data_IF_901429331676
#
_entry.id   IF_901429331676
#
_cell.length_a   1.000
_cell.length_b   1.000
_cell.length_c   1.000
_cell.angle_alpha   90.00
_cell.angle_beta   90.00
_cell.angle_gamma   90.00
#
_symmetry.space_group_name_H-M   'P 1'
#
loop_
_entity.id
_entity.type
_entity.pdbx_description
1 polymer ?
#
# COMPACT_ATOMS: atom_id res chain seq x y z
N UNK A 1 -20.00 -6.83 -36.13
CA UNK A 1 -19.99 -6.20 -35.20
C UNK A 1 -18.83 -7.60 -34.06
N UNK A 2 -17.99 -7.13 -33.30
CA UNK A 2 -16.92 -8.15 -32.49
C UNK A 2 -17.64 -8.60 -31.27
N UNK A 3 -18.09 -9.99 -31.18
CA UNK A 3 -18.92 -10.25 -29.89
C UNK A 3 -17.88 -9.53 -28.78
N UNK A 4 -18.44 -8.80 -27.33
CA UNK A 4 -17.53 -8.49 -26.49
C UNK A 4 -17.51 -9.61 -25.59
N UNK A 5 -17.85 -10.27 -26.07
CA UNK A 5 -18.52 -11.91 -25.20
C UNK A 5 -17.17 -13.00 -24.40
N UNK A 6 -15.69 -12.69 -24.95
CA UNK A 6 -14.85 -13.56 -24.64
C UNK A 6 -13.41 -12.57 -24.13
N UNK A 7 -13.82 -11.84 -23.50
CA UNK A 7 -12.73 -11.14 -23.02
C UNK A 7 -11.96 -12.05 -21.95
N UNK A 8 -10.73 -12.05 -22.18
CA UNK A 8 -9.65 -13.14 -20.99
C UNK A 8 -10.31 -12.86 -19.69
N UNK A 9 -10.54 -13.77 -19.09
CA UNK A 9 -10.56 -13.68 -17.37
C UNK A 9 -9.13 -13.21 -16.84
N UNK A 10 -8.92 -12.11 -16.73
CA UNK A 10 -8.01 -11.51 -15.61
C UNK A 10 -7.07 -12.60 -14.89
N UNK A 11 -6.46 -13.03 -15.05
CA UNK A 11 -5.45 -13.49 -14.04
C UNK A 11 -4.74 -12.90 -12.46
N UNK A 12 -5.47 -13.22 -11.53
CA UNK A 12 -4.83 -13.01 -10.25
C UNK A 12 -3.49 -12.97 -9.88
N UNK A 13 -2.93 -12.06 -9.59
CA UNK A 13 -1.48 -12.64 -8.97
C UNK A 13 -1.22 -13.55 -7.60
N UNK A 14 -0.26 -14.09 -7.96
CA UNK A 14 0.35 -15.09 -6.23
C UNK A 14 0.42 -14.47 -5.56
N UNK A 15 -0.74 -14.40 -4.06
CA UNK A 15 -0.31 -13.65 -3.10
C UNK A 15 0.28 -14.25 -2.09
N UNK A 16 1.05 -13.81 -1.42
CA UNK A 16 2.04 -14.28 0.05
C UNK A 16 1.77 -13.54 1.15
N UNK A 17 1.47 -14.55 2.36
CA UNK A 17 1.62 -14.11 3.70
C UNK A 17 3.49 -13.79 4.27
N UNK A 18 3.02 -12.52 4.42
CA UNK A 18 4.21 -11.96 5.08
C UNK A 18 4.77 -12.31 6.82
N UNK A 19 5.78 -12.68 7.17
CA UNK A 19 6.18 -13.33 8.35
C UNK A 19 6.36 -11.35 9.09
N UNK A 20 5.93 -11.82 10.58
CA UNK A 20 5.65 -10.89 12.06
C UNK A 20 6.68 -9.49 11.39
N UNK A 21 7.98 -10.01 10.99
CA UNK A 21 8.75 -9.20 11.33
C UNK A 21 8.57 -8.14 9.96
N UNK A 22 8.78 -9.33 8.53
CA UNK A 22 8.41 -8.17 7.70
C UNK A 22 7.22 -6.95 7.66
N UNK A 23 6.28 -7.67 8.27
CA UNK A 23 4.79 -6.45 8.33
C UNK A 23 5.15 -5.40 9.39
N UNK A 24 6.21 -5.58 10.34
CA UNK A 24 6.53 -4.61 11.17
C UNK A 24 7.55 -3.60 10.56
N UNK A 25 8.50 -4.11 9.49
CA UNK A 25 9.08 -3.90 8.69
C UNK A 25 8.65 -2.60 7.83
N UNK A 26 7.67 -2.79 6.77
CA UNK A 26 7.10 -2.05 6.51
C UNK A 26 6.03 -0.94 7.17
N UNK A 27 5.41 -0.93 8.15
CA UNK A 27 4.41 -0.27 8.56
C UNK A 27 5.26 1.25 9.36
N UNK A 28 4.72 2.48 9.51
CA UNK A 28 5.05 3.60 9.61
C UNK A 28 4.25 4.36 8.75
N UNK A 29 5.16 5.60 8.56
CA UNK A 29 4.41 6.99 7.82
C UNK A 29 5.71 7.39 6.35
N UNK A 30 5.30 7.14 5.35
CA UNK A 30 5.64 7.44 4.13
C UNK A 30 5.33 9.08 3.50
N UNK A 31 6.45 10.03 3.36
CA UNK A 31 5.66 11.28 2.57
C UNK A 31 6.54 11.61 1.59
N UNK A 32 5.48 12.23 0.63
CA UNK A 32 5.53 12.50 -0.67
C UNK A 32 5.63 14.14 -0.93
N UNK A 33 6.25 15.11 -0.88
CA UNK A 33 5.88 16.56 -0.39
C UNK A 33 4.63 16.29 0.72
N UNK A 34 3.62 17.52 0.64
CA UNK A 34 2.32 17.54 1.16
C UNK A 34 1.86 16.30 1.61
N UNK A 35 1.71 14.48 1.04
CA UNK A 35 0.99 13.63 0.97
C UNK A 35 1.73 12.88 1.73
N UNK A 36 1.12 12.44 2.45
CA UNK A 36 1.86 11.22 3.88
C UNK A 36 0.69 9.45 3.38
N UNK A 37 1.09 9.04 3.45
CA UNK A 37 0.95 7.73 3.38
C UNK A 37 1.35 6.95 4.40
N UNK A 38 -0.04 6.40 5.64
CA UNK A 38 0.05 5.47 7.05
C UNK A 38 0.25 4.46 6.24
N UNK A 39 1.12 3.21 6.55
CA UNK A 39 0.82 1.95 6.77
C UNK A 39 1.11 1.42 7.80
N UNK A 40 -0.17 0.55 8.08
CA UNK A 40 -0.78 0.54 9.62
C UNK A 40 -1.59 -0.80 9.15
N UNK A 41 -1.81 -1.81 10.58
CA UNK A 41 -2.39 -2.73 10.85
C UNK A 41 -4.34 -2.07 10.92
N UNK A 42 -5.23 -3.00 10.14
CA UNK A 42 -6.57 -2.69 10.12
C UNK A 42 -7.24 -3.87 10.00
N UNK A 43 -8.65 -3.93 10.22
CA UNK A 43 -9.55 -4.87 10.28
C UNK A 43 -9.25 -6.39 9.08
N UNK A 44 -8.37 -5.72 8.38
CA UNK A 44 -8.61 -6.78 6.99
C UNK A 44 -6.54 -7.19 7.14
N UNK A 45 -5.40 -6.75 8.17
CA UNK A 45 -4.33 -7.03 8.13
C UNK A 45 -3.74 -5.72 7.67
N UNK A 46 -2.67 -5.66 6.88
CA UNK A 46 -2.41 -4.05 6.74
C UNK A 46 -2.68 -3.24 5.54
N UNK A 47 -3.30 -2.03 6.25
CA UNK A 47 -3.87 -0.85 4.82
C UNK A 47 -2.99 0.30 4.48
N UNK A 48 -3.05 0.64 3.21
CA UNK A 48 -2.63 2.21 3.13
C UNK A 48 -3.47 3.11 3.09
N UNK A 49 -3.50 4.14 4.32
CA UNK A 49 -4.20 5.13 4.34
C UNK A 49 -3.34 6.41 3.92
N UNK A 50 -4.47 7.28 2.84
CA UNK A 50 -3.59 8.61 1.80
C UNK A 50 -4.36 9.86 3.21
N UNK A 51 -3.53 10.98 3.24
CA UNK A 51 -3.84 11.70 3.67
C UNK A 51 -2.77 13.28 3.54
N UNK A 52 -3.02 14.54 3.87
CA UNK A 52 -2.02 15.99 3.88
C UNK A 52 -1.50 15.39 5.44
N UNK A 53 0.01 15.55 5.69
CA UNK A 53 0.71 15.69 6.34
C UNK A 53 0.35 16.42 7.94
N UNK A 54 -0.31 17.43 7.05
CA UNK A 54 -1.20 18.68 8.16
C UNK A 54 -2.54 17.44 9.09
N UNK A 55 -2.53 17.19 8.15
CA UNK A 55 -4.15 16.85 8.93
C UNK A 55 -3.75 15.53 9.87
N UNK A 56 -3.21 14.89 9.81
CA UNK A 56 -2.99 13.65 10.05
C UNK A 56 -2.50 13.50 11.83
N UNK A 57 -2.99 14.63 12.60
CA UNK A 57 -3.56 14.97 14.13
C UNK A 57 -3.95 15.92 14.31
N UNK A 58 -4.74 17.06 13.62
CA UNK A 58 -4.97 18.14 13.87
C UNK A 58 -6.67 18.29 13.68
N UNK A 59 -7.53 17.51 13.37
CA UNK A 59 -8.58 18.10 12.81
C UNK A 59 -9.55 16.81 13.29
N UNK A 60 -10.75 16.81 14.92
CA UNK A 60 -11.22 15.98 15.23
C UNK A 60 -12.10 15.78 14.25
N UNK A 61 -12.69 16.61 13.26
CA UNK A 61 -13.89 16.87 12.05
C UNK A 61 -13.47 16.27 10.61
N UNK A 62 -11.87 15.99 10.34
CA UNK A 62 -11.85 15.29 9.09
C UNK A 62 -11.88 14.06 9.27
N UNK A 63 -12.81 13.35 8.15
CA UNK A 63 -13.54 12.30 7.81
C UNK A 63 -12.00 11.49 7.14
N UNK A 64 -11.16 10.78 7.32
CA UNK A 64 -9.81 10.75 6.73
C UNK A 64 -10.85 9.41 5.44
N UNK A 65 -10.18 9.48 4.28
CA UNK A 65 -10.65 8.58 3.37
C UNK A 65 -9.77 6.99 4.14
N UNK A 66 -10.95 6.07 3.56
CA UNK A 66 -10.66 4.76 4.46
C UNK A 66 -9.52 3.82 3.97
N UNK A 67 -8.59 3.46 4.78
CA UNK A 67 -7.27 2.85 4.36
C UNK A 67 -7.34 1.64 2.99
N UNK A 68 -6.58 1.54 1.86
CA UNK A 68 -6.70 0.56 1.23
C UNK A 68 -6.27 -0.21 1.63
N UNK A 69 -7.15 -1.65 1.92
CA UNK A 69 -6.58 -2.95 2.31
C UNK A 69 -5.88 -3.60 1.02
N UNK A 70 -4.12 -4.05 1.99
CA UNK A 70 -2.87 -4.63 0.65
C UNK A 70 -2.84 -6.17 0.70
N UNK A 71 -2.74 -6.72 -0.38
CA UNK A 71 -2.00 -8.30 -0.42
C UNK A 71 -0.70 -8.08 -0.61
N UNK A 72 0.50 -8.73 -0.10
CA UNK A 72 1.72 -8.62 -0.92
C UNK A 72 1.93 -9.92 -1.90
N UNK A 73 2.49 -9.35 -3.05
CA UNK A 73 2.37 -10.43 -3.95
C UNK A 73 3.65 -11.08 -3.74
N UNK A 74 5.07 -10.44 -3.35
CA UNK A 74 6.12 -11.01 -2.82
C UNK A 74 6.62 -9.78 -1.77
N UNK A 75 8.16 -10.00 -1.11
CA UNK A 75 8.28 -9.24 0.03
C UNK A 75 8.21 -7.50 0.07
N UNK A 76 8.11 -7.19 -1.30
CA UNK A 76 8.39 -6.06 -1.46
C UNK A 76 7.03 -5.26 -2.03
N UNK A 77 6.57 -6.28 -3.51
CA UNK A 77 5.17 -5.34 -4.47
C UNK A 77 3.98 -6.15 -3.31
N UNK A 78 3.02 -5.23 -3.76
CA UNK A 78 1.73 -5.28 -2.89
C UNK A 78 0.76 -4.96 -4.13
N UNK A 79 -0.67 -5.51 -4.09
CA UNK A 79 -1.80 -5.17 -4.63
C UNK A 79 -2.83 -4.56 -3.93
N UNK A 80 -3.53 -4.25 -4.38
CA UNK A 80 -5.45 -3.65 -3.52
C UNK A 80 -5.99 -4.97 -3.33
N UNK A 81 -6.31 -5.47 -1.83
CA UNK A 81 -6.83 -6.60 -2.02
C UNK A 81 -8.20 -6.68 -2.96
N UNK A 82 -8.89 -5.32 -2.98
CA UNK A 82 -10.02 -5.30 -4.10
C UNK A 82 -9.79 -5.66 -5.50
N UNK A 83 -8.21 -5.69 -6.03
CA UNK A 83 -7.68 -5.53 -7.59
C UNK A 83 -6.48 -6.54 -7.33
N UNK A 84 -6.43 -7.96 -7.29
CA UNK A 84 -5.21 -8.41 -7.51
C UNK A 84 -4.18 -8.54 -9.03
N UNK A 85 -5.09 -8.21 -10.18
CA UNK A 85 -4.53 -7.99 -11.22
C UNK A 85 -3.14 -8.02 -11.56
N UNK A 86 -3.07 -6.61 -10.61
CA UNK A 86 -1.74 -6.14 -10.71
C UNK A 86 -1.23 -5.38 -9.51
N UNK A 87 0.01 -5.10 -9.31
CA UNK A 87 0.35 -4.15 -8.28
C UNK A 87 0.16 -3.48 -9.11
N UNK A 88 -0.02 -2.27 -7.24
CA UNK A 88 -0.45 -0.87 -6.73
C UNK A 88 0.84 -0.51 -6.35
N UNK A 89 2.33 -1.09 -6.00
CA UNK A 89 2.74 -0.04 -5.43
C UNK A 89 3.92 -1.34 -4.92
N UNK A 90 4.88 -0.60 -4.35
CA UNK A 90 6.31 -1.06 -3.63
C UNK A 90 7.17 -0.97 -2.44
N UNK A 91 7.35 -1.54 -1.79
CA UNK A 91 8.46 -0.75 -0.33
C UNK A 91 9.61 -0.84 -1.33
N UNK A 92 10.53 0.19 -0.81
CA UNK A 92 11.97 0.06 -0.76
C UNK A 92 12.87 -0.16 0.36
N UNK A 93 13.41 -1.08 0.48
CA UNK A 93 13.94 -1.29 1.61
C UNK A 93 15.44 -1.28 2.11
N UNK A 94 16.04 -1.05 3.04
CA UNK A 94 17.49 -0.92 2.73
C UNK A 94 18.14 -2.45 3.14
N UNK A 95 19.49 -2.37 3.74
CA UNK A 95 20.28 -3.78 3.89
C UNK A 95 19.60 -4.81 5.01
N UNK A 96 18.73 -4.22 6.03
CA UNK A 96 18.45 -4.80 7.09
C UNK A 96 16.80 -5.46 6.57
N UNK A 97 16.14 -5.20 5.57
CA UNK A 97 15.45 -5.72 4.96
C UNK A 97 14.00 -4.38 5.54
N UNK A 98 14.70 -3.54 6.19
CA UNK A 98 13.51 -2.39 6.96
C UNK A 98 13.30 -1.71 5.35
N UNK A 99 12.01 -0.91 5.47
CA UNK A 99 11.17 -0.13 4.33
C UNK A 99 11.36 1.24 4.66
N UNK A 100 12.22 1.99 3.70
CA UNK A 100 13.03 3.20 3.76
C UNK A 100 11.82 3.95 2.97
N UNK A 101 11.24 3.48 1.43
CA UNK A 101 10.60 4.72 1.12
C UNK A 101 9.12 3.73 0.85
N UNK A 102 8.78 4.33 -0.09
CA UNK A 102 7.11 3.62 -0.92
C UNK A 102 6.91 4.15 -1.88
N UNK A 103 6.98 3.29 -3.00
CA UNK A 103 6.53 3.70 -4.08
C UNK A 103 4.83 3.20 -4.78
N UNK A 104 4.08 4.21 -4.53
CA UNK A 104 2.51 4.00 -4.84
C UNK A 104 2.11 5.11 -5.75
N UNK A 105 1.15 4.95 -6.78
CA UNK A 105 0.62 5.67 -7.44
C UNK A 105 1.45 6.46 -8.45
N UNK A 106 2.67 6.27 -8.60
CA UNK A 106 3.47 6.97 -9.72
C UNK A 106 4.51 7.98 -8.30
N UNK A 107 4.32 7.96 -7.67
CA UNK A 107 5.25 8.65 -6.33
C UNK A 107 5.91 8.07 -5.13
N UNK A 108 7.42 8.59 -5.33
CA UNK A 108 8.11 7.67 -4.18
C UNK A 108 8.35 8.49 -2.88
N UNK A 109 7.47 7.97 -1.83
CA UNK A 109 7.41 8.16 -0.43
C UNK A 109 8.29 8.32 0.45
N UNK A 110 9.47 8.78 1.31
CA UNK A 110 10.72 8.52 2.02
C UNK A 110 9.47 7.98 3.31
N UNK A 111 10.03 7.30 3.82
CA UNK A 111 9.85 7.50 5.45
C UNK A 111 9.96 8.20 6.23
N UNK A 112 9.23 8.69 7.58
CA UNK A 112 9.29 9.39 8.13
C UNK A 112 9.39 9.35 9.72
N UNK A 113 8.63 8.59 9.90
CA UNK A 113 8.51 7.80 11.13
C UNK A 113 7.88 6.16 11.23
#
# INVERSE_FOLDING_TARGET
MSNIAELPTPVSLDLVDLTPAAVDAVLGKYQAGSLTMTVAPGDGGIGIRMGSAKDLGEYEDIVWPPAIPIAFVNDNNFAARADTTRALGRFVTDDTGRAVMLEFGGRTAKRVA
#
